data_IF_685128132812
#
_entry.id   IF_685128132812
#
_cell.length_a   1.000
_cell.length_b   1.000
_cell.length_c   1.000
_cell.angle_alpha   90.00
_cell.angle_beta   90.00
_cell.angle_gamma   90.00
#
_symmetry.space_group_name_H-M   'P 1'
#
loop_
_entity.id
_entity.type
_entity.pdbx_description
1 polymer ?
#
# COMPACT_ATOMS: atom_id res chain seq x y z
N UNK A 1 -1.83 -16.23 -0.81
CA UNK A 1 -0.71 -16.60 -0.07
C UNK A 1 0.97 -16.21 -0.54
N UNK A 2 1.59 -17.27 -0.76
CA UNK A 2 2.66 -16.89 -1.22
C UNK A 2 3.04 -16.18 -2.82
N UNK A 3 1.60 -16.95 -3.67
CA UNK A 3 1.45 -16.33 -4.39
C UNK A 3 1.19 -14.56 -4.67
N UNK A 4 0.39 -14.34 -3.78
CA UNK A 4 0.01 -12.61 -3.95
C UNK A 4 0.75 -12.05 -3.25
N UNK A 5 1.87 -12.64 -1.98
CA UNK A 5 2.44 -11.58 -1.81
C UNK A 5 4.15 -11.44 -3.05
N UNK A 6 4.36 -12.19 -3.88
CA UNK A 6 4.91 -11.82 -5.31
C UNK A 6 4.41 -11.06 -6.10
N UNK A 7 3.14 -11.36 -6.68
CA UNK A 7 2.14 -10.38 -7.41
C UNK A 7 2.81 -8.88 -6.67
N UNK A 8 2.67 -8.56 -5.49
CA UNK A 8 2.34 -7.67 -4.83
C UNK A 8 3.36 -6.90 -4.73
N UNK A 9 4.67 -7.28 -4.48
CA UNK A 9 5.94 -6.65 -4.42
C UNK A 9 6.85 -6.71 -6.22
N UNK A 10 6.11 -7.26 -7.09
CA UNK A 10 6.48 -7.17 -8.20
C UNK A 10 5.85 -6.31 -9.28
N UNK A 11 4.31 -5.70 -8.70
CA UNK A 11 3.93 -4.68 -9.47
C UNK A 11 4.69 -3.29 -8.84
N UNK A 12 4.72 -3.06 -7.31
CA UNK A 12 5.73 -2.51 -6.43
C UNK A 12 6.77 -2.38 -7.28
N UNK A 13 7.91 -3.01 -7.29
CA UNK A 13 9.44 -3.18 -7.60
C UNK A 13 9.14 -2.12 -9.58
N UNK A 14 8.15 -2.29 -9.82
CA UNK A 14 8.22 -1.90 -11.04
C UNK A 14 7.62 -0.40 -11.22
N UNK A 15 7.01 -0.02 -10.12
CA UNK A 15 6.47 1.33 -10.17
C UNK A 15 7.53 2.30 -9.47
N UNK A 16 8.24 1.48 -8.45
CA UNK A 16 8.78 2.29 -7.34
C UNK A 16 10.40 2.61 -7.37
N UNK A 17 10.64 1.60 -8.39
CA UNK A 17 12.02 1.40 -8.81
C UNK A 17 12.81 2.99 -9.52
N UNK A 18 12.29 3.69 -10.17
CA UNK A 18 12.15 5.00 -11.17
C UNK A 18 12.01 6.24 -9.97
N UNK A 19 11.12 6.36 -9.30
CA UNK A 19 11.34 6.96 -7.74
C UNK A 19 12.02 7.27 -6.52
N UNK A 20 12.18 6.17 -6.79
CA UNK A 20 12.98 5.83 -5.16
C UNK A 20 12.38 5.71 -4.19
N UNK A 21 11.32 5.12 -4.17
CA UNK A 21 10.09 5.61 -2.43
C UNK A 21 10.14 4.09 -2.01
N UNK A 22 10.03 3.96 -0.54
CA UNK A 22 9.97 2.56 -0.01
C UNK A 22 8.94 1.29 -0.73
N UNK A 23 9.57 0.56 -0.90
CA UNK A 23 8.63 -0.48 -1.57
C UNK A 23 7.92 -0.82 -0.89
N UNK A 24 6.41 -1.73 -0.90
CA UNK A 24 5.50 -2.49 -0.05
C UNK A 24 6.56 -3.42 0.96
N UNK A 25 7.49 -4.19 0.40
CA UNK A 25 8.49 -5.20 1.16
C UNK A 25 8.82 -4.02 2.56
N UNK A 26 9.13 -3.17 2.51
CA UNK A 26 10.24 -2.42 2.95
C UNK A 26 9.73 -1.82 3.96
N UNK A 27 8.20 -1.25 3.51
CA UNK A 27 7.75 -0.29 4.87
C UNK A 27 6.98 -1.39 5.25
N UNK A 28 6.77 -2.64 5.02
CA UNK A 28 5.78 -3.87 6.16
C UNK A 28 6.82 -4.39 7.01
N UNK A 29 8.18 -4.64 6.11
CA UNK A 29 9.43 -5.01 7.25
C UNK A 29 9.43 -4.02 8.40
N UNK A 30 9.89 -3.26 8.04
CA UNK A 30 9.83 -1.46 8.95
C UNK A 30 9.01 -1.81 10.32
N UNK A 31 7.16 -2.03 9.32
CA UNK A 31 6.35 -2.00 10.55
C UNK A 31 6.35 -3.04 11.69
N UNK A 32 6.62 -4.15 10.97
CA UNK A 32 6.78 -5.63 11.92
C UNK A 32 7.89 -5.81 12.36
N UNK A 33 9.36 -4.91 12.35
CA UNK A 33 10.04 -4.92 13.52
C UNK A 33 10.24 -3.91 14.23
N UNK A 34 9.31 -2.75 14.31
CA UNK A 34 9.37 -1.59 15.02
C UNK A 34 7.72 -1.45 15.41
N UNK A 35 6.79 -2.35 15.41
CA UNK A 35 5.97 -2.53 16.28
C UNK A 35 5.73 -2.22 17.79
N UNK A 36 6.64 -2.57 18.73
CA UNK A 36 6.25 -2.11 19.81
C UNK A 36 6.60 -0.88 19.97
N UNK A 37 7.50 0.15 19.08
CA UNK A 37 7.98 1.68 19.66
C UNK A 37 6.88 2.51 18.60
N UNK A 38 5.87 1.99 18.20
CA UNK A 38 4.77 2.54 17.03
C UNK A 38 3.71 3.33 17.99
N UNK A 39 3.58 4.33 18.28
CA UNK A 39 2.77 5.28 19.28
C UNK A 39 1.35 5.42 18.65
N UNK A 40 1.07 4.63 16.72
CA UNK A 40 -0.18 4.62 16.01
C UNK A 40 -0.62 3.23 16.61
N UNK A 41 0.12 2.66 17.09
CA UNK A 41 -0.60 1.10 17.63
C UNK A 41 -1.03 1.28 18.84
N UNK A 42 -2.36 0.54 19.31
CA UNK A 42 -2.82 0.44 21.10
C UNK A 42 -2.22 -0.85 21.35
N UNK A 43 -2.02 -0.88 22.56
CA UNK A 43 -1.40 -2.46 23.27
C UNK A 43 -2.33 -3.12 23.11
N UNK A 44 -3.24 -3.69 22.49
CA UNK A 44 -4.23 -4.45 22.09
C UNK A 44 -3.88 -5.14 20.78
N UNK A 45 -3.15 -4.08 19.66
CA UNK A 45 -2.88 -4.41 18.36
C UNK A 45 -1.23 -4.78 18.69
N UNK A 46 -0.47 -4.31 19.35
CA UNK A 46 0.89 -4.56 19.69
C UNK A 46 0.88 -6.36 19.97
N UNK A 47 -0.27 -6.84 20.69
CA UNK A 47 0.01 -8.30 21.65
C UNK A 47 -0.25 -9.15 20.19
N UNK A 48 -1.62 -8.79 19.14
CA UNK A 48 -2.23 -9.39 18.61
C UNK A 48 -0.87 -10.03 17.40
N UNK A 49 -0.11 -8.50 16.71
CA UNK A 49 1.37 -9.11 16.01
C UNK A 49 2.01 -9.79 17.14
N UNK A 50 2.74 -9.49 18.03
CA UNK A 50 3.26 -10.67 18.37
C UNK A 50 2.81 -12.02 18.55
N UNK A 51 1.33 -12.30 18.48
CA UNK A 51 1.08 -13.57 18.77
C UNK A 51 0.86 -14.07 17.19
N UNK A 52 0.82 -12.89 16.19
CA UNK A 52 0.99 -13.54 15.04
C UNK A 52 2.34 -13.87 14.59
N UNK A 53 3.24 -13.23 14.85
CA UNK A 53 4.93 -13.30 14.98
C UNK A 53 5.33 -14.40 14.91
N UNK A 54 4.77 -14.87 16.37
CA UNK A 54 5.22 -16.07 16.93
C UNK A 54 4.73 -17.26 16.35
N UNK A 55 3.52 -17.05 16.04
CA UNK A 55 2.51 -18.10 15.07
C UNK A 55 3.34 -18.52 13.94
N UNK A 56 3.74 -17.20 13.22
CA UNK A 56 4.43 -17.48 12.09
C UNK A 56 6.23 -17.80 12.07
N UNK A 57 6.70 -17.98 12.93
CA UNK A 57 7.96 -18.45 13.88
C UNK A 57 8.72 -17.45 13.11
N UNK A 58 8.71 -15.95 13.34
CA UNK A 58 8.77 -15.09 13.21
C UNK A 58 9.41 -14.04 11.47
N UNK A 59 8.43 -15.22 10.63
CA UNK A 59 8.51 -14.48 9.12
C UNK A 59 7.29 -13.33 9.00
N UNK A 60 8.35 -12.75 8.64
CA UNK A 60 7.03 -11.31 8.53
C UNK A 60 6.53 -11.74 7.35
N UNK A 61 7.16 -12.08 6.49
CA UNK A 61 6.61 -12.56 5.08
C UNK A 61 5.25 -13.64 5.39
N UNK A 62 4.90 -14.44 5.92
CA UNK A 62 3.86 -14.68 6.82
C UNK A 62 2.37 -13.97 7.42
N UNK A 63 3.55 -12.96 8.20
CA UNK A 63 2.59 -12.13 8.67
C UNK A 63 1.57 -10.92 7.69
N UNK A 64 2.74 -10.59 6.44
CA UNK A 64 2.13 -9.72 5.65
C UNK A 64 0.77 -10.83 4.85
N UNK A 65 1.42 -11.79 4.67
CA UNK A 65 0.02 -12.64 3.81
C UNK A 65 -0.75 -12.88 4.46
N UNK A 66 -0.94 -13.01 5.99
CA UNK A 66 -2.20 -13.21 6.26
C UNK A 66 -2.87 -11.57 6.43
N UNK A 67 -2.32 -10.81 6.67
CA UNK A 67 -2.72 -9.40 6.90
C UNK A 67 -3.47 -9.23 5.67
N UNK A 68 -2.98 -9.82 4.21
CA UNK A 68 -3.21 -9.10 2.75
C UNK A 68 -4.78 -10.15 2.33
N UNK A 69 -4.51 -11.58 3.17
CA UNK A 69 -5.70 -12.18 2.91
C UNK A 69 -6.79 -11.65 3.56
N UNK A 70 -6.70 -11.05 5.09
CA UNK A 70 -7.71 -10.08 5.76
C UNK A 70 -8.27 -8.92 4.90
N UNK A 71 -6.88 -8.06 4.28
CA UNK A 71 -7.53 -7.17 3.55
C UNK A 71 -8.63 -7.36 2.45
N UNK A 72 -8.25 -8.76 1.44
CA UNK A 72 -8.94 -8.43 0.40
C UNK A 72 -10.00 -9.41 0.71
N UNK A 73 -10.30 -10.34 1.73
CA UNK A 73 -11.44 -10.83 2.15
C UNK A 73 -12.47 -10.39 3.18
N UNK A 74 -11.96 -9.35 4.13
CA UNK A 74 -12.85 -9.10 4.96
C UNK A 74 -12.93 -7.54 5.02
N UNK A 75 -11.98 -7.15 5.29
CA UNK A 75 -11.58 -5.21 4.70
C UNK A 75 -12.20 -5.16 3.39
N UNK A 76 -12.20 -5.51 2.60
CA UNK A 76 -12.88 -5.15 1.65
C UNK A 76 -14.70 -4.73 1.66
N UNK A 77 -14.98 -5.99 2.82
CA UNK A 77 -16.19 -6.14 2.73
C UNK A 77 -17.11 -4.81 3.61
N UNK A 78 -16.05 -4.16 4.39
CA UNK A 78 -16.18 -3.24 5.47
C UNK A 78 -15.92 -4.36 7.12
N UNK A 79 -15.60 -5.25 7.02
CA UNK A 79 -15.87 -5.85 8.21
C UNK A 79 -13.86 -5.48 8.49
N UNK A 80 -13.70 -5.03 9.69
CA UNK A 80 -12.03 -4.44 10.16
C UNK A 80 -11.73 -5.44 11.25
N UNK A 81 -10.58 -6.25 10.33
CA UNK A 81 -9.61 -7.14 10.78
C UNK A 81 -7.93 -6.71 11.06
N UNK A 82 -8.20 -5.28 10.54
CA UNK A 82 -6.48 -5.20 10.59
C UNK A 82 -6.12 -3.92 11.61
N UNK A 83 -4.89 -3.82 12.35
CA UNK A 83 -4.92 -2.90 13.14
C UNK A 83 -4.54 -1.58 12.02
N UNK A 84 -4.60 0.04 12.46
CA UNK A 84 -4.65 1.04 12.02
C UNK A 84 -3.50 1.34 10.88
N UNK A 85 -1.92 0.50 11.55
CA UNK A 85 -0.89 0.95 10.37
C UNK A 85 -0.77 0.05 9.00
N UNK A 86 -1.21 -1.74 9.31
CA UNK A 86 -1.43 -2.46 8.82
C UNK A 86 -2.30 -1.96 7.36
N UNK A 87 -3.60 -1.32 8.11
CA UNK A 87 -4.61 -0.61 6.75
C UNK A 87 -4.28 0.25 5.93
N UNK A 88 -3.63 1.09 6.25
CA UNK A 88 -2.87 2.67 5.61
C UNK A 88 -1.88 1.11 5.17
N UNK A 89 -0.81 1.22 5.27
CA UNK A 89 0.50 0.31 4.13
C UNK A 89 -0.49 -0.04 3.12
N UNK A 90 -1.53 -0.92 3.50
CA UNK A 90 -2.53 -1.52 2.49
C UNK A 90 -3.08 -0.69 1.75
N UNK A 91 -4.08 0.10 2.00
CA UNK A 91 -4.59 1.29 1.08
C UNK A 91 -3.65 1.63 0.30
N UNK A 92 -2.49 2.22 0.40
CA UNK A 92 -1.27 2.95 0.01
C UNK A 92 -0.52 1.81 -1.24
N UNK A 93 -0.60 0.56 -0.82
CA UNK A 93 0.54 -0.30 -1.89
C UNK A 93 -0.87 -1.08 -2.72
N UNK A 94 -1.83 -1.32 -2.15
CA UNK A 94 -2.79 -2.79 -2.61
C UNK A 94 -4.25 -1.99 -2.58
N UNK A 95 -4.04 -0.94 -3.17
CA UNK A 95 -5.28 0.05 -3.12
C UNK A 95 -7.12 -0.92 -3.90
N UNK A 96 -7.96 -0.80 -3.02
CA UNK A 96 -9.45 -1.63 -3.31
C UNK A 96 -9.53 -0.96 -5.01
N UNK A 97 -10.56 -1.51 -5.84
CA UNK A 97 -11.15 -1.11 -7.09
C UNK A 97 -11.96 -0.45 -6.45
N UNK A 98 -12.67 0.64 -7.60
CA UNK A 98 -13.37 1.98 -7.52
C UNK A 98 -14.94 1.34 -7.06
N UNK A 99 -15.59 0.66 -7.50
CA UNK A 99 -16.85 0.38 -6.83
C UNK A 99 -16.83 -0.35 -5.49
N UNK A 100 -15.35 -1.10 -4.77
CA UNK A 100 -15.61 -1.56 -3.16
C UNK A 100 -15.12 -0.03 -2.46
N UNK A 101 -13.83 0.33 -3.20
CA UNK A 101 -13.69 1.89 -2.33
C UNK A 101 -15.06 3.36 -2.27
N UNK A 102 -15.69 2.79 -3.41
CA UNK A 102 -16.78 3.35 -3.31
C UNK A 102 -17.55 3.25 -2.22
N UNK A 103 -18.16 1.69 -1.76
CA UNK A 103 -18.74 1.04 -0.71
C UNK A 103 -18.32 1.55 0.91
N UNK A 104 -16.84 1.68 0.81
CA UNK A 104 -16.28 2.15 2.30
C UNK A 104 -16.17 3.41 2.14
N UNK A 105 -16.27 4.31 1.16
CA UNK A 105 -15.98 5.72 1.39
C UNK A 105 -16.95 6.53 2.47
N UNK A 106 -17.82 5.77 2.99
CA UNK A 106 -18.67 6.23 4.48
C UNK A 106 -18.67 5.84 5.47
N UNK A 107 -17.41 5.10 5.24
CA UNK A 107 -16.74 4.75 7.07
C UNK A 107 -15.62 5.65 7.36
N UNK A 108 -15.78 5.87 8.95
CA UNK A 108 -14.74 7.21 8.93
C UNK A 108 -13.50 6.47 9.38
N UNK A 109 -13.45 5.05 9.29
CA UNK A 109 -12.20 4.86 9.57
C UNK A 109 -11.08 4.56 8.29
N UNK A 110 -12.02 4.93 6.58
CA UNK A 110 -11.68 4.73 5.48
C UNK A 110 -11.19 6.11 5.35
N UNK A 111 -11.57 7.04 5.62
CA UNK A 111 -12.29 8.21 4.48
C UNK A 111 -10.63 9.21 5.05
N UNK A 112 -10.36 9.38 6.36
CA UNK A 112 -8.81 10.01 6.32
C UNK A 112 -7.81 8.94 5.74
N UNK A 113 -7.43 7.88 5.47
CA UNK A 113 -6.93 6.97 4.67
C UNK A 113 -7.17 7.54 3.30
N UNK A 114 -8.28 7.34 2.79
CA UNK A 114 -8.85 7.60 1.04
C UNK A 114 -8.10 9.07 0.94
N UNK A 115 -8.53 9.85 2.03
CA UNK A 115 -8.24 11.23 1.80
C UNK A 115 -6.57 11.30 1.71
N UNK A 116 -5.77 11.02 2.59
CA UNK A 116 -4.35 10.75 2.42
C UNK A 116 -3.95 10.14 1.03
N UNK A 117 -4.59 8.73 0.64
CA UNK A 117 -4.05 8.33 -0.43
C UNK A 117 -4.53 9.09 -1.97
N UNK A 118 -5.32 9.81 -1.53
CA UNK A 118 -5.63 10.93 -3.13
C UNK A 118 -4.76 12.02 -2.78
N UNK A 119 -4.14 12.35 -1.58
CA UNK A 119 -3.45 13.73 -1.83
C UNK A 119 -2.26 13.21 -2.21
N UNK A 120 -1.40 12.06 -1.83
CA UNK A 120 -0.33 11.81 -2.22
C UNK A 120 0.10 11.30 -3.48
N UNK A 121 -1.37 10.87 -4.48
CA UNK A 121 -1.69 10.34 -5.85
C UNK A 121 -1.42 11.31 -6.59
N UNK A 122 -2.21 12.14 -6.18
CA UNK A 122 -2.47 13.76 -6.69
C UNK A 122 -0.56 14.60 -6.90
N UNK A 123 0.21 14.44 -5.79
CA UNK A 123 1.68 15.03 -5.98
C UNK A 123 1.93 13.91 -7.00
N UNK A 124 2.15 12.76 -6.82
CA UNK A 124 3.09 11.96 -7.79
C UNK A 124 2.22 11.69 -9.43
N UNK A 125 1.64 11.97 -9.58
CA UNK A 125 0.67 12.40 -10.77
C UNK A 125 1.42 13.58 -11.52
N UNK A 126 1.33 14.33 -10.54
CA UNK A 126 2.00 15.95 -10.79
C UNK A 126 3.33 15.83 -11.54
N UNK A 127 4.17 15.08 -10.68
CA UNK A 127 5.39 14.97 -10.58
C UNK A 127 5.69 14.23 -12.20
N UNK A 128 5.01 13.14 -12.22
CA UNK A 128 5.12 12.47 -13.36
C UNK A 128 4.52 12.97 -14.82
N UNK A 129 3.24 13.64 -14.56
CA UNK A 129 3.09 14.46 -15.76
C UNK A 129 3.98 15.74 -15.80
N UNK A 130 4.85 16.16 -15.29
CA UNK A 130 5.59 17.31 -15.51
C UNK A 130 6.90 17.02 -15.97
N UNK A 131 7.37 15.40 -15.85
CA UNK A 131 8.41 14.73 -16.55
C UNK A 131 8.06 14.55 -17.82
N UNK A 132 6.57 14.19 -17.78
CA UNK A 132 6.34 13.59 -19.41
C UNK A 132 6.52 14.76 -20.00
N UNK A 133 5.78 15.85 -19.71
CA UNK A 133 5.74 17.14 -20.37
C UNK A 133 6.65 17.88 -20.85
N UNK A 134 8.24 17.55 -20.09
CA UNK A 134 9.22 18.09 -20.41
C UNK A 134 9.87 17.02 -21.52
N UNK A 135 9.99 15.99 -21.47
CA UNK A 135 9.93 15.03 -22.42
C UNK A 135 9.66 14.98 -24.28
N UNK A 136 7.90 15.24 -24.19
CA UNK A 136 7.52 15.61 -25.14
C UNK A 136 7.60 16.73 -25.56
N UNK A 137 8.06 17.99 -24.89
CA UNK A 137 8.64 19.81 -25.23
C UNK A 137 9.74 19.17 -25.79
N UNK A 138 10.96 18.67 -25.40
CA UNK A 138 12.26 18.47 -25.85
C UNK A 138 12.20 17.51 -27.07
N UNK A 139 10.94 16.39 -27.35
CA UNK A 139 11.25 16.11 -28.64
C UNK A 139 11.39 14.44 -28.29
N UNK A 140 11.83 14.17 -26.69
CA UNK A 140 12.07 13.05 -26.12
C UNK A 140 11.41 11.93 -25.95
N UNK A 141 11.89 10.51 -26.28
CA UNK A 141 10.91 9.57 -25.99
C UNK A 141 10.43 9.24 -24.31
N UNK A 142 9.19 8.62 -25.13
CA UNK A 142 8.61 8.33 -23.40
C UNK A 142 8.76 7.10 -23.12
N UNK A 143 9.46 6.75 -21.98
CA UNK A 143 9.50 5.74 -21.76
C UNK A 143 7.98 4.76 -21.15
N UNK A 144 8.23 3.15 -21.40
CA UNK A 144 7.15 2.94 -21.01
C UNK A 144 6.55 3.09 -19.36
N UNK A 145 7.70 2.77 -18.78
CA UNK A 145 7.53 3.16 -17.29
C UNK A 145 6.77 4.22 -17.06
N UNK A 146 7.12 5.41 -17.50
CA UNK A 146 6.95 6.62 -17.48
C UNK A 146 5.26 6.70 -17.50
N UNK A 147 4.73 6.42 -18.77
CA UNK A 147 3.45 6.07 -19.18
C UNK A 147 2.75 5.35 -17.84
N UNK A 148 3.34 3.39 -17.82
CA UNK A 148 2.96 3.04 -16.59
C UNK A 148 2.53 3.65 -15.41
N UNK A 149 3.02 4.80 -15.01
CA UNK A 149 3.41 5.21 -13.58
C UNK A 149 2.52 6.36 -13.74
N UNK A 150 1.85 7.05 -14.66
CA UNK A 150 0.98 7.76 -15.16
C UNK A 150 -0.55 7.39 -15.07
N UNK A 151 -0.70 5.80 -15.62
CA UNK A 151 -1.60 4.98 -15.43
C UNK A 151 -2.18 4.77 -14.47
N UNK A 152 -1.20 4.43 -13.55
CA UNK A 152 -1.35 3.61 -12.00
C UNK A 152 -2.18 4.69 -11.16
N UNK A 153 -1.23 6.14 -11.28
CA UNK A 153 -1.72 7.38 -10.23
C UNK A 153 -2.94 7.92 -11.07
N UNK A 154 -3.42 7.63 -12.18
CA UNK A 154 -4.75 8.36 -12.42
C UNK A 154 -5.78 7.60 -12.35
N UNK A 155 -5.62 5.83 -11.61
CA UNK A 155 -6.83 5.31 -11.32
C UNK A 155 -7.23 5.74 -10.02
#
# INVERSE_FOLDING_TARGET
GRYRWEICRRVQGVYWNDIREKSLTAEYCDFIQYYRKNSDLSADAKEKIKTALSRARNSYREVFVKDYQAWMKYESQGSFRLNKVARDILVRYCPFAKDIRQGLATNPQYQNAFHRLDAENRKKLQRFRSVYDKYEAAGGEITPELKENLRFYEM
#
